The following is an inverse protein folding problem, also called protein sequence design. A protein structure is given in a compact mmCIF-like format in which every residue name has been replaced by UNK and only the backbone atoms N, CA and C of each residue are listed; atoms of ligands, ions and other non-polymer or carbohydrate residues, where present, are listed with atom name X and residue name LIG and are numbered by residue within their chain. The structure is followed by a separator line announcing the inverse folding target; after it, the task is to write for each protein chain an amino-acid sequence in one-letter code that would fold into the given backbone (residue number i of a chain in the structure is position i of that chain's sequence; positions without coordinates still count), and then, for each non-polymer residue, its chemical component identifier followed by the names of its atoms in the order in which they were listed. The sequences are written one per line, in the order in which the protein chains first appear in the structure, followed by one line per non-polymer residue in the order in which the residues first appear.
data_IF_513544217141
#
_entry.id   IF_513544217141
#
_cell.length_a   1.000
_cell.length_b   1.000
_cell.length_c   1.000
_cell.angle_alpha   90.00
_cell.angle_beta   90.00
_cell.angle_gamma   90.00
#
_symmetry.space_group_name_H-M   'P 1'
#
loop_
_entity.id
_entity.type
_entity.pdbx_description
1 polymer ?
#
# COMPACT_ATOMS: atom_id res chain seq x y z
N UNK A 1 -46.61 39.89 13.37
CA UNK A 1 -46.54 38.72 12.41
C UNK A 1 -45.23 38.92 11.82
N UNK A 2 -44.84 40.65 11.03
CA UNK A 2 -43.63 40.63 10.63
C UNK A 2 -42.07 40.46 10.98
N UNK A 3 -42.45 40.26 12.37
CA UNK A 3 -41.13 39.91 12.93
C UNK A 3 -40.87 37.66 13.47
N UNK A 4 -41.96 37.49 13.32
CA UNK A 4 -41.83 35.84 13.26
C UNK A 4 -41.36 36.14 11.40
N UNK A 5 -41.84 36.27 10.47
CA UNK A 5 -41.64 35.64 9.32
C UNK A 5 -40.45 35.77 8.71
N UNK A 6 -39.84 37.22 9.31
CA UNK A 6 -38.39 37.65 9.03
C UNK A 6 -37.52 36.98 10.21
N UNK A 7 -37.43 36.05 11.25
CA UNK A 7 -36.82 35.11 12.47
C UNK A 7 -37.07 33.89 11.44
N UNK A 8 -38.12 33.38 10.95
CA UNK A 8 -38.15 32.27 9.77
C UNK A 8 -37.44 31.77 8.97
N UNK A 9 -37.01 33.24 8.33
CA UNK A 9 -36.64 33.47 6.90
C UNK A 9 -35.31 33.07 6.96
N UNK A 10 -34.71 33.63 7.94
CA UNK A 10 -33.66 33.79 8.46
C UNK A 10 -32.88 32.87 8.58
N UNK A 11 -33.45 32.08 9.23
CA UNK A 11 -33.16 30.77 10.06
C UNK A 11 -33.12 29.60 8.95
N UNK A 12 -33.88 29.82 8.16
CA UNK A 12 -34.07 28.53 6.47
C UNK A 12 -33.01 28.96 5.91
N UNK A 13 -32.57 30.47 5.78
CA UNK A 13 -31.36 30.47 4.84
C UNK A 13 -29.82 30.15 5.70
N UNK A 14 -30.00 30.54 6.63
CA UNK A 14 -28.47 29.96 7.30
C UNK A 14 -28.50 28.11 7.50
N UNK A 15 -29.54 27.18 7.48
CA UNK A 15 -30.01 25.70 7.73
C UNK A 15 -29.16 25.46 6.11
N UNK A 16 -29.92 26.18 5.54
CA UNK A 16 -29.41 25.95 3.61
C UNK A 16 -27.99 25.96 3.42
N UNK A 17 -27.38 26.93 4.33
CA UNK A 17 -26.03 27.10 3.89
C UNK A 17 -24.99 26.63 4.94
N UNK A 18 -25.47 26.01 5.53
CA UNK A 18 -24.83 25.13 6.64
C UNK A 18 -24.98 23.92 5.94
N UNK A 19 -25.86 23.44 4.76
CA UNK A 19 -26.27 21.81 4.40
C UNK A 19 -25.33 22.24 3.09
N UNK A 20 -24.96 23.22 2.37
CA UNK A 20 -23.91 23.66 1.28
C UNK A 20 -22.82 23.13 1.81
N UNK A 21 -22.53 23.79 2.82
CA UNK A 21 -20.89 24.09 3.38
C UNK A 21 -20.53 22.37 3.97
N UNK A 22 -21.41 21.66 4.15
CA UNK A 22 -21.08 20.16 4.77
C UNK A 22 -20.78 19.30 3.51
N UNK A 23 -21.77 19.95 2.78
CA UNK A 23 -21.36 19.07 1.10
C UNK A 23 -20.35 19.44 0.93
N UNK A 24 -20.21 20.59 0.51
CA UNK A 24 -18.63 21.05 -0.29
C UNK A 24 -17.63 20.39 0.32
N UNK A 25 -17.62 20.84 2.43
CA UNK A 25 -16.65 19.88 2.61
C UNK A 25 -16.01 18.71 2.43
N UNK A 26 -17.23 17.90 2.20
CA UNK A 26 -17.66 16.57 2.31
C UNK A 26 -16.60 16.25 0.93
N UNK A 27 -17.15 16.88 -0.11
CA UNK A 27 -16.44 16.52 -1.39
C UNK A 27 -14.95 16.67 -1.83
N UNK A 28 -14.83 17.84 -1.36
CA UNK A 28 -13.31 18.08 -1.15
C UNK A 28 -12.92 17.57 -0.14
N UNK A 29 -12.84 16.50 1.02
CA UNK A 29 -12.20 15.90 1.35
C UNK A 29 -12.13 14.33 1.32
N UNK A 30 -13.43 13.93 0.22
CA UNK A 30 -13.41 13.40 -0.61
C UNK A 30 -12.13 12.87 -1.42
N UNK A 31 -12.37 14.08 -2.51
CA UNK A 31 -11.67 14.49 -3.22
C UNK A 31 -9.81 14.22 -3.46
N UNK A 32 -9.44 14.48 -1.80
CA UNK A 32 -8.19 14.48 -1.28
C UNK A 32 -7.67 12.89 -1.25
N UNK A 33 -8.96 12.45 -0.61
CA UNK A 33 -8.39 11.21 -0.22
C UNK A 33 -8.16 10.31 -1.37
N UNK A 34 -8.90 10.27 -2.51
CA UNK A 34 -8.89 9.90 -3.67
C UNK A 34 -6.96 9.67 -4.44
N UNK A 35 -6.28 10.47 -3.82
CA UNK A 35 -4.56 10.70 -4.79
C UNK A 35 -3.64 10.38 -4.25
N UNK A 36 -3.93 8.76 -3.45
CA UNK A 36 -2.93 8.20 -2.98
C UNK A 36 -2.31 7.51 -4.72
N UNK A 37 -1.58 7.97 -5.57
CA UNK A 37 -1.11 6.79 -6.66
C UNK A 37 -0.49 5.77 -5.99
N UNK A 38 -0.29 4.39 -6.28
CA UNK A 38 0.15 3.67 -6.18
C UNK A 38 1.38 3.48 -6.72
N UNK A 39 2.48 4.17 -6.01
CA UNK A 39 3.81 4.18 -6.60
C UNK A 39 4.74 3.11 -5.87
N UNK A 40 4.65 1.85 -6.15
CA UNK A 40 5.49 0.92 -5.51
C UNK A 40 6.92 1.13 -5.51
N UNK A 41 7.66 0.93 -3.94
CA UNK A 41 9.25 0.99 -3.82
C UNK A 41 9.86 -0.25 -3.86
N UNK A 42 10.52 -0.23 -4.91
CA UNK A 42 11.86 -1.69 -4.73
C UNK A 42 12.72 -1.45 -4.45
N UNK A 43 12.95 -2.26 -3.92
CA UNK A 43 14.46 -2.44 -3.27
C UNK A 43 15.43 -3.57 -3.73
N UNK A 44 16.41 -3.68 -3.43
CA UNK A 44 17.49 -5.09 -3.91
C UNK A 44 18.74 -4.70 -2.81
N UNK A 45 18.91 -6.03 -2.83
CA UNK A 45 19.88 -6.53 -1.82
C UNK A 45 20.19 -7.82 -1.87
N UNK A 46 21.73 -8.18 -1.35
CA UNK A 46 22.90 -9.88 -1.84
C UNK A 46 22.94 -9.96 -0.18
N UNK A 47 22.55 -11.17 -0.15
CA UNK A 47 23.29 -11.82 0.67
C UNK A 47 23.64 -13.40 0.46
N UNK A 48 24.93 -13.70 1.38
CA UNK A 48 25.26 -15.22 1.30
C UNK A 48 24.46 -16.17 2.14
N UNK A 49 24.19 -17.19 1.48
CA UNK A 49 23.58 -18.42 2.30
C UNK A 49 24.81 -19.34 2.49
N UNK A 50 25.32 -19.69 3.89
CA UNK A 50 26.55 -19.63 4.60
C UNK A 50 26.50 -21.29 4.34
N UNK A 51 25.53 -22.37 4.13
CA UNK A 51 25.62 -23.52 4.14
C UNK A 51 24.95 -24.73 3.11
N UNK A 52 25.45 -24.10 1.65
CA UNK A 52 24.94 -24.45 0.67
C UNK A 52 26.08 -23.97 -0.46
N UNK A 53 26.81 -24.94 -1.24
CA UNK A 53 28.09 -24.80 -2.17
C UNK A 53 27.05 -24.40 -3.61
N UNK A 54 27.97 -23.55 -4.31
CA UNK A 54 26.98 -22.70 -5.52
C UNK A 54 27.17 -24.42 -6.47
N UNK A 55 26.31 -24.54 -7.10
CA UNK A 55 25.99 -25.24 -8.04
C UNK A 55 26.18 -24.80 -9.71
N UNK A 56 26.37 -25.25 -10.48
CA UNK A 56 25.97 -24.81 -11.85
C UNK A 56 24.63 -24.97 -12.55
N UNK A 57 23.68 -25.68 -11.74
CA UNK A 57 22.54 -25.64 -11.85
C UNK A 57 21.49 -24.34 -11.13
N UNK A 58 22.12 -23.50 -10.75
CA UNK A 58 22.05 -22.00 -10.13
C UNK A 58 22.23 -21.00 -11.05
N UNK A 59 22.99 -21.36 -12.38
CA UNK A 59 23.52 -20.60 -13.44
C UNK A 59 21.96 -20.24 -13.69
N UNK A 60 21.06 -21.14 -14.39
CA UNK A 60 19.91 -21.39 -15.10
C UNK A 60 18.58 -20.78 -14.16
N UNK A 61 17.76 -20.11 -14.57
CA UNK A 61 16.54 -19.07 -13.52
C UNK A 61 15.61 -20.89 -14.25
N UNK A 62 15.50 -21.31 -15.49
CA UNK A 62 14.94 -22.36 -15.83
C UNK A 62 14.74 -23.47 -15.27
N UNK A 63 16.39 -23.99 -14.45
CA UNK A 63 16.53 -25.23 -13.90
C UNK A 63 15.73 -25.37 -12.55
N UNK A 64 15.45 -26.50 -12.20
CA UNK A 64 14.15 -26.99 -11.24
C UNK A 64 15.08 -26.84 -10.12
N UNK A 65 16.32 -27.18 -9.25
CA UNK A 65 17.29 -26.46 -8.56
C UNK A 65 17.31 -25.04 -8.16
N UNK A 66 17.42 -24.09 -9.44
CA UNK A 66 16.83 -22.63 -9.62
C UNK A 66 16.00 -22.51 -8.54
N UNK A 67 15.14 -22.58 -9.17
CA UNK A 67 13.38 -22.57 -8.96
C UNK A 67 12.97 -23.03 -7.49
N UNK A 68 13.78 -24.22 -6.91
CA UNK A 68 13.58 -24.87 -5.97
C UNK A 68 14.29 -24.23 -4.82
N UNK A 69 15.37 -23.73 -5.27
CA UNK A 69 15.70 -22.66 -4.36
C UNK A 69 15.61 -21.67 -3.80
N UNK A 70 15.34 -20.39 -4.87
CA UNK A 70 14.24 -19.42 -5.12
C UNK A 70 13.32 -19.31 -4.65
N UNK A 71 12.20 -20.12 -4.83
CA UNK A 71 10.99 -20.22 -4.15
C UNK A 71 10.96 -20.76 -2.20
N UNK A 72 12.43 -21.59 -1.94
CA UNK A 72 12.29 -21.43 -0.44
C UNK A 72 13.06 -20.49 0.03
N UNK A 73 14.39 -19.09 -0.33
CA UNK A 73 14.34 -17.88 0.16
C UNK A 73 12.82 -17.24 0.17
N UNK A 74 12.35 -17.24 -1.04
CA UNK A 74 11.09 -16.34 -1.18
C UNK A 74 10.12 -16.28 0.01
N UNK A 75 9.98 -17.85 0.43
CA UNK A 75 9.09 -17.96 1.28
C UNK A 75 9.73 -17.60 2.87
N UNK A 76 10.46 -18.04 3.01
CA UNK A 76 11.76 -17.70 4.16
C UNK A 76 11.52 -15.97 4.18
N UNK A 77 12.01 -15.26 3.52
CA UNK A 77 11.75 -13.64 3.63
C UNK A 77 10.51 -13.36 3.49
N UNK A 78 9.28 -13.85 2.80
CA UNK A 78 8.18 -13.76 3.10
C UNK A 78 7.44 -13.72 4.81
N UNK A 79 7.77 -14.96 4.88
CA UNK A 79 7.50 -15.01 6.47
C UNK A 79 8.40 -14.37 7.56
N UNK A 80 9.63 -13.61 7.07
CA UNK A 80 10.43 -12.26 7.89
C UNK A 80 9.69 -11.26 8.08
N UNK A 81 9.81 -10.85 6.97
CA UNK A 81 8.75 -9.56 6.53
C UNK A 81 7.52 -9.60 7.05
N UNK A 82 6.42 -10.39 6.94
CA UNK A 82 5.11 -10.83 7.65
C UNK A 82 5.00 -10.91 9.10
N UNK A 83 6.06 -11.02 9.63
CA UNK A 83 6.95 -10.97 11.13
C UNK A 83 7.05 -10.13 11.45
N UNK A 84 7.79 -8.70 10.88
CA UNK A 84 8.36 -7.78 10.41
C UNK A 84 7.50 -6.58 11.40
N UNK A 85 8.11 -5.46 11.82
CA UNK A 85 7.15 -4.14 11.26
C UNK A 85 6.94 -3.24 10.18
N UNK A 86 7.40 -3.81 9.01
CA UNK A 86 7.51 -3.73 7.71
C UNK A 86 6.07 -4.45 7.04
N UNK A 87 5.28 -5.59 8.32
CA UNK A 87 4.52 -6.03 7.27
C UNK A 87 3.23 -5.78 6.99
N UNK A 88 3.23 -4.25 6.82
CA UNK A 88 2.10 -3.38 6.46
C UNK A 88 2.33 -2.94 4.75
N UNK A 89 4.10 -2.54 5.02
CA UNK A 89 4.49 -1.95 3.48
C UNK A 89 5.18 -3.23 2.61
N UNK A 90 5.27 -4.49 3.23
CA UNK A 90 5.78 -5.12 2.66
C UNK A 90 4.92 -6.37 1.30
N UNK A 91 5.25 -6.39 0.23
CA UNK A 91 4.24 -7.21 -0.68
C UNK A 91 4.85 -8.30 -1.04
N UNK A 92 6.05 -8.14 -1.26
CA UNK A 92 6.80 -9.55 -1.55
C UNK A 92 8.31 -9.55 -1.86
N UNK A 93 8.83 -10.43 -2.26
CA UNK A 93 10.13 -10.72 -2.48
C UNK A 93 10.47 -11.40 -3.78
N UNK A 94 11.96 -11.12 -4.70
CA UNK A 94 11.86 -12.39 -5.31
C UNK A 94 13.44 -12.35 -5.60
N UNK A 95 13.78 -13.50 -5.55
CA UNK A 95 14.78 -14.00 -6.31
C UNK A 95 15.40 -14.00 -7.51
N UNK A 96 16.21 -12.80 -7.80
CA UNK A 96 16.98 -12.29 -9.29
C UNK A 96 17.96 -12.71 -9.95
N UNK A 97 18.78 -13.82 -8.99
CA UNK A 97 20.09 -14.81 -9.70
C UNK A 97 20.70 -15.05 -8.32
N UNK A 98 21.13 -16.00 -8.73
CA UNK A 98 22.19 -16.47 -7.74
C UNK A 98 23.75 -16.45 -7.95
N UNK A 99 24.83 -16.50 -7.26
CA UNK A 99 26.25 -15.48 -7.44
C UNK A 99 27.08 -16.46 -6.66
#
# INVERSE_FOLDING_TARGET
MIITIAVVTVSILIIIGAIVAAIVISLVYVKKSSGSGYNPRYFRGSFRILDRNYSDDYKDSDNFEYRMLAAQIEGILEETFKNSELKAQYNMSKVIGFR
#
